data_IF_907106019014
#
_entry.id   IF_907106019014
#
_cell.length_a   1.000
_cell.length_b   1.000
_cell.length_c   1.000
_cell.angle_alpha   90.00
_cell.angle_beta   90.00
_cell.angle_gamma   90.00
#
_symmetry.space_group_name_H-M   'P 1'
#
loop_
_entity.id
_entity.type
_entity.pdbx_description
1 polymer ?
#
# COMPACT_ATOMS: atom_id res chain seq x y z
N UNK A 1 12.40 17.20 -11.43
CA UNK A 1 11.95 17.20 -10.96
C UNK A 1 11.03 16.18 -10.91
N UNK A 2 10.73 15.21 -10.93
CA UNK A 2 10.07 14.25 -11.43
C UNK A 2 9.75 14.00 -10.01
N UNK A 3 8.83 13.78 -9.15
CA UNK A 3 8.12 13.34 -7.67
C UNK A 3 8.18 12.24 -8.22
N UNK A 4 8.38 10.77 -7.57
CA UNK A 4 8.20 9.95 -7.34
C UNK A 4 7.46 9.57 -6.05
N UNK A 5 6.37 9.07 -5.99
CA UNK A 5 5.61 8.80 -5.26
C UNK A 5 5.65 7.15 -4.72
N UNK A 6 5.68 6.43 -4.38
CA UNK A 6 5.36 5.04 -3.95
C UNK A 6 4.22 4.85 -3.40
N UNK A 7 3.41 4.13 -3.50
CA UNK A 7 2.36 3.52 -2.52
C UNK A 7 2.24 2.12 -2.22
N UNK A 8 1.40 2.31 -1.09
CA UNK A 8 1.59 0.82 -0.45
C UNK A 8 -0.14 0.44 -0.29
N UNK A 9 0.10 -0.63 -0.86
CA UNK A 9 -1.15 -1.29 -0.25
C UNK A 9 -1.55 -2.57 0.53
N UNK A 10 -2.15 -2.23 1.55
CA UNK A 10 -2.11 -3.46 2.10
C UNK A 10 -3.56 -4.49 2.04
N UNK A 11 -4.68 -3.90 1.56
CA UNK A 11 -5.42 -4.68 1.26
C UNK A 11 -6.09 -4.43 -0.01
N UNK A 12 -6.62 -4.80 -0.84
CA UNK A 12 -6.23 -4.99 -2.08
C UNK A 12 -6.44 -6.24 -2.95
N UNK A 13 -6.54 -6.10 -4.61
CA UNK A 13 -6.60 -7.42 -5.06
C UNK A 13 -4.47 -7.97 -4.86
N UNK A 14 -4.12 -7.11 -5.07
CA UNK A 14 -2.42 -7.40 -5.02
C UNK A 14 -2.09 -6.67 -4.05
N UNK A 15 -1.46 -6.91 -2.47
CA UNK A 15 -0.12 -6.18 -2.00
C UNK A 15 0.65 -6.00 -2.06
N UNK A 16 0.93 -4.83 -1.48
CA UNK A 16 2.94 -4.71 -1.94
C UNK A 16 2.95 -3.11 -1.73
N UNK A 17 4.21 -3.06 -2.39
CA UNK A 17 4.69 -1.21 -2.78
C UNK A 17 4.74 -1.32 -3.84
N UNK A 18 3.82 -0.21 -4.75
CA UNK A 18 4.28 0.28 -5.99
C UNK A 18 4.61 1.37 -6.24
N UNK A 19 5.54 1.79 -7.93
CA UNK A 19 5.94 2.87 -7.87
C UNK A 19 5.05 3.94 -8.51
N UNK A 20 3.80 3.55 -9.15
CA UNK A 20 3.44 4.64 -9.72
C UNK A 20 1.31 4.53 -9.42
N UNK A 21 0.51 5.51 -9.08
CA UNK A 21 -0.30 5.65 -9.22
C UNK A 21 -1.33 4.38 -10.07
N UNK A 22 -1.20 4.53 -11.24
CA UNK A 22 -2.25 3.45 -11.91
C UNK A 22 -1.83 1.98 -11.57
N UNK A 23 -0.95 1.42 -10.95
CA UNK A 23 -0.98 0.29 -10.92
C UNK A 23 -1.67 0.28 -9.24
N UNK A 24 -1.26 1.09 -8.81
CA UNK A 24 -1.79 1.22 -7.13
C UNK A 24 -3.46 0.80 -7.31
N UNK A 25 -3.50 1.73 -8.36
CA UNK A 25 -5.43 2.03 -8.61
C UNK A 25 -5.95 0.95 -8.65
N UNK A 26 -4.85 0.32 -10.07
CA UNK A 26 -5.63 -0.95 -9.96
C UNK A 26 -5.79 -2.23 -9.24
N UNK A 27 -5.30 -1.92 -8.14
CA UNK A 27 -5.37 -2.82 -7.00
C UNK A 27 -6.36 -2.58 -6.21
N UNK A 28 -6.91 -1.44 -5.62
CA UNK A 28 -7.90 -1.01 -5.24
C UNK A 28 -9.03 -0.74 -5.80
N UNK A 29 -9.13 -0.42 -6.84
CA UNK A 29 -10.24 -0.18 -7.67
C UNK A 29 -11.26 -1.25 -7.82
N UNK A 30 -12.60 -1.14 -7.35
CA UNK A 30 -13.53 -2.14 -6.97
C UNK A 30 -13.48 -3.07 -5.83
N UNK A 31 -12.25 -2.57 -4.80
CA UNK A 31 -12.32 -3.93 -4.09
C UNK A 31 -12.40 -2.91 -2.92
N UNK A 32 -13.34 -3.47 -1.94
CA UNK A 32 -14.01 -3.32 -0.79
C UNK A 32 -13.09 -3.04 0.20
N UNK A 33 -13.45 -2.56 1.22
CA UNK A 33 -12.39 -2.52 2.23
C UNK A 33 -10.89 -2.17 1.55
N UNK A 34 -10.38 -1.33 0.64
CA UNK A 34 -9.37 -1.16 0.17
C UNK A 34 -8.25 -0.64 1.01
N UNK A 35 -7.36 -1.02 1.73
CA UNK A 35 -6.15 0.13 2.68
C UNK A 35 -4.94 0.50 1.58
N UNK A 36 -4.33 1.93 1.13
CA UNK A 36 -3.52 2.02 1.28
C UNK A 36 -3.07 3.57 1.02
N UNK A 37 -1.65 3.85 0.85
CA UNK A 37 -1.51 4.82 1.54
C UNK A 37 0.00 5.49 0.43
N UNK A 38 0.12 6.60 0.38
CA UNK A 38 1.32 6.96 -0.79
C UNK A 38 2.25 7.47 0.10
N UNK A 39 3.48 7.41 0.00
CA UNK A 39 5.02 8.10 0.72
C UNK A 39 5.51 8.78 -0.43
N UNK A 40 6.62 9.96 0.11
CA UNK A 40 7.58 10.22 -0.43
C UNK A 40 8.58 9.49 -1.14
N UNK A 41 9.23 8.13 -0.52
CA UNK A 41 10.09 7.68 -1.24
C UNK A 41 9.82 5.99 -0.79
N UNK A 42 11.05 5.70 -1.41
CA UNK A 42 10.58 3.67 -1.71
C UNK A 42 10.88 3.23 -0.17
N UNK A 43 11.89 3.70 0.10
CA UNK A 43 12.60 3.37 2.10
C UNK A 43 10.98 3.43 2.95
N UNK A 44 10.24 4.66 2.72
CA UNK A 44 9.57 4.65 3.72
C UNK A 44 8.02 3.79 3.42
N UNK A 45 8.20 3.73 2.07
CA UNK A 45 7.24 2.76 1.87
C UNK A 45 7.00 1.36 2.04
N UNK A 46 8.66 1.27 2.10
CA UNK A 46 8.89 -0.78 2.26
C UNK A 46 8.39 -0.30 3.67
N UNK A 47 9.01 0.24 4.30
CA UNK A 47 8.92 0.21 5.63
C UNK A 47 6.90 0.07 6.21
N UNK A 48 6.38 1.41 5.72
CA UNK A 48 5.14 1.22 6.62
C UNK A 48 4.49 -0.27 5.82
N UNK A 49 4.81 -0.88 4.67
CA UNK A 49 4.04 -2.32 4.36
C UNK A 49 4.41 -2.83 4.91
N UNK A 50 5.69 -3.75 5.55
CA UNK A 50 5.31 -4.20 6.65
C UNK A 50 5.13 -3.84 7.94
N UNK A 51 5.30 -3.03 8.21
CA UNK A 51 4.49 -2.30 9.74
C UNK A 51 3.06 -2.37 9.68
N UNK A 52 2.30 -1.98 8.51
CA UNK A 52 1.20 -1.86 8.58
C UNK A 52 0.77 -3.55 8.31
N UNK A 53 1.44 -3.97 7.24
CA UNK A 53 0.82 -5.22 7.49
C UNK A 53 0.65 -6.09 8.40
N UNK A 54 1.65 -6.18 9.23
CA UNK A 54 1.72 -7.11 10.96
C UNK A 54 0.35 -6.49 11.55
N UNK A 55 0.26 -4.97 11.74
CA UNK A 55 -0.67 -4.34 12.49
C UNK A 55 -2.60 -4.65 11.57
N UNK A 56 -2.53 -4.94 10.78
CA UNK A 56 -3.85 -5.33 9.80
C UNK A 56 -4.25 -6.80 10.21
N UNK A 57 -2.66 -7.47 10.18
CA UNK A 57 -2.87 -9.13 10.50
C UNK A 57 -2.96 -9.48 11.70
N UNK A 58 -2.85 -8.49 12.62
CA UNK A 58 -2.62 -8.78 14.42
C UNK A 58 -4.17 -8.18 14.52
N UNK A 59 -4.56 -7.39 13.61
CA UNK A 59 -6.09 -6.67 14.02
C UNK A 59 -7.40 -8.26 13.74
N UNK A 60 -6.79 -8.55 13.03
CA UNK A 60 -7.91 -9.72 12.29
C UNK A 60 -8.01 -10.91 13.38
N UNK A 61 -6.92 -11.20 14.46
CA UNK A 61 -6.42 -11.75 15.24
C UNK A 61 -7.30 -11.41 16.29
N UNK A 62 -8.21 -10.62 16.67
CA UNK A 62 -9.03 -10.27 17.36
C UNK A 62 -10.28 -10.95 17.40
#
# INVERSE_FOLDING_TARGET
>A
MAKNKFYVVWKGRQVGVFSNWDSCKMQIEGFKGAQYKSFPDRTSAEDAFKVGYQAISQQVNE
#
